data_IF_004121552523
#
_entry.id   IF_004121552523
#
_cell.length_a   1.000
_cell.length_b   1.000
_cell.length_c   1.000
_cell.angle_alpha   90.00
_cell.angle_beta   90.00
_cell.angle_gamma   90.00
#
_symmetry.space_group_name_H-M   'P 1'
#
loop_
_entity.id
_entity.type
_entity.pdbx_description
1 polymer ?
#
# COMPACT_ATOMS: atom_id res chain seq x y z
N UNK A 1 21.48 -25.21 -66.61
CA UNK A 1 19.59 -24.28 -66.75
C UNK A 1 19.31 -24.01 -65.39
N UNK A 2 19.58 -23.23 -65.19
CA UNK A 2 18.76 -21.96 -65.08
C UNK A 2 18.20 -21.83 -63.75
N UNK A 3 18.82 -21.63 -62.14
CA UNK A 3 18.19 -21.29 -60.93
C UNK A 3 17.27 -20.05 -60.52
N UNK A 4 16.42 -19.42 -60.22
CA UNK A 4 15.80 -17.93 -60.12
C UNK A 4 15.63 -18.35 -58.57
N UNK A 5 16.34 -17.76 -57.54
CA UNK A 5 15.66 -17.54 -56.45
C UNK A 5 15.13 -16.02 -55.95
N UNK A 6 14.24 -15.66 -55.16
CA UNK A 6 13.77 -14.46 -55.28
C UNK A 6 14.22 -13.52 -53.95
N UNK A 7 14.33 -12.51 -54.67
CA UNK A 7 14.85 -10.98 -54.05
C UNK A 7 14.08 -10.60 -52.87
N UNK A 8 15.11 -10.18 -51.67
CA UNK A 8 15.02 -9.50 -50.16
C UNK A 8 14.97 -8.10 -50.59
N UNK A 9 13.66 -7.23 -50.79
CA UNK A 9 13.44 -5.79 -50.60
C UNK A 9 13.67 -5.25 -49.57
N UNK A 10 14.99 -4.63 -49.33
CA UNK A 10 15.66 -3.73 -48.07
C UNK A 10 14.54 -2.38 -47.68
N UNK A 11 13.58 -2.51 -47.25
CA UNK A 11 13.64 -1.46 -46.62
C UNK A 11 14.40 -0.47 -45.54
N UNK A 12 15.13 0.55 -46.16
CA UNK A 12 15.56 2.05 -45.47
C UNK A 12 14.89 2.87 -45.12
N UNK A 13 15.09 2.83 -43.49
CA UNK A 13 14.56 3.98 -43.05
C UNK A 13 15.31 5.22 -42.73
N UNK A 14 15.11 6.36 -43.58
CA UNK A 14 15.46 7.64 -43.69
C UNK A 14 15.20 8.43 -42.41
N UNK A 15 16.71 8.68 -41.35
CA UNK A 15 15.85 9.13 -40.18
C UNK A 15 15.72 10.74 -40.67
N UNK A 16 14.61 11.76 -40.49
CA UNK A 16 14.81 12.69 -40.59
C UNK A 16 15.48 13.29 -38.99
N UNK A 17 16.67 14.52 -39.88
CA UNK A 17 17.16 15.53 -39.16
C UNK A 17 16.38 16.71 -39.02
N UNK A 18 15.80 17.39 -37.56
CA UNK A 18 15.71 18.41 -37.34
C UNK A 18 16.80 19.09 -37.13
N UNK A 19 16.25 20.50 -37.95
CA UNK A 19 17.55 21.51 -37.30
C UNK A 19 17.22 22.72 -36.23
N UNK A 20 18.05 22.35 -35.07
CA UNK A 20 17.78 23.86 -34.41
C UNK A 20 19.06 23.80 -33.79
N UNK A 21 20.19 24.50 -34.36
CA UNK A 21 21.61 24.80 -34.14
C UNK A 21 21.60 26.25 -34.37
N UNK A 22 21.51 27.13 -33.66
CA UNK A 22 22.26 28.39 -33.17
C UNK A 22 21.38 29.63 -32.46
N UNK A 23 21.55 29.68 -31.37
CA UNK A 23 21.57 31.10 -30.53
C UNK A 23 22.40 30.95 -29.32
N UNK A 24 23.36 31.97 -29.49
CA UNK A 24 24.66 31.94 -28.68
C UNK A 24 24.00 33.30 -27.68
N UNK A 25 24.05 33.23 -26.67
CA UNK A 25 24.95 34.65 -25.28
C UNK A 25 23.75 35.27 -25.66
N UNK A 26 22.93 35.41 -24.70
CA UNK A 26 22.42 36.91 -23.75
C UNK A 26 22.61 36.61 -22.06
N UNK A 27 23.05 37.95 -21.08
CA UNK A 27 23.35 37.63 -20.05
C UNK A 27 22.66 37.48 -18.64
N UNK A 28 22.82 37.13 -17.95
CA UNK A 28 21.89 37.70 -16.38
C UNK A 28 21.26 38.57 -16.60
N UNK A 29 19.88 39.12 -16.60
CA UNK A 29 19.20 39.72 -15.57
C UNK A 29 18.23 39.58 -14.96
N UNK A 30 17.96 39.83 -14.30
CA UNK A 30 16.25 40.01 -13.02
C UNK A 30 15.42 39.76 -13.66
N UNK A 31 14.42 39.00 -13.75
CA UNK A 31 12.76 38.62 -13.41
C UNK A 31 12.15 38.43 -12.48
N UNK A 32 11.69 39.51 -12.00
CA UNK A 32 10.52 40.10 -11.31
C UNK A 32 9.10 38.74 -11.71
N UNK A 33 8.86 38.34 -10.88
CA UNK A 33 7.26 37.95 -11.29
C UNK A 33 6.49 38.66 -11.70
N UNK A 34 6.07 38.25 -12.98
CA UNK A 34 5.21 38.55 -13.90
C UNK A 34 3.87 37.65 -13.89
N UNK A 35 3.39 37.68 -13.51
CA UNK A 35 1.45 37.00 -13.42
C UNK A 35 1.24 37.53 -14.36
N UNK A 36 1.51 36.47 -15.62
CA UNK A 36 0.50 37.09 -16.97
C UNK A 36 -1.20 37.04 -16.78
N UNK A 37 -1.54 37.78 -16.59
CA UNK A 37 -2.91 37.94 -16.97
C UNK A 37 -2.98 37.72 -17.95
N UNK A 38 -3.93 36.27 -18.39
CA UNK A 38 -4.79 36.35 -19.93
C UNK A 38 -6.10 37.00 -19.66
N UNK A 39 -6.30 38.04 -20.04
CA UNK A 39 -8.02 38.56 -20.17
C UNK A 39 -8.28 38.06 -21.47
N UNK A 40 -8.98 36.86 -21.37
CA UNK A 40 -9.46 36.62 -22.47
C UNK A 40 -11.24 36.74 -22.07
N UNK A 41 -11.87 37.46 -23.16
CA UNK A 41 -13.22 38.02 -23.25
C UNK A 41 -14.08 36.88 -22.72
N UNK A 42 -14.89 37.68 -21.56
CA UNK A 42 -16.11 36.43 -21.07
C UNK A 42 -17.44 36.01 -22.23
N UNK A 43 -16.82 34.66 -22.25
CA UNK A 43 -18.11 33.84 -23.32
C UNK A 43 -18.96 33.55 -21.99
N UNK A 44 -20.47 33.96 -21.65
CA UNK A 44 -21.52 34.06 -21.25
C UNK A 44 -21.88 32.78 -20.66
N UNK A 45 -22.03 32.89 -18.76
CA UNK A 45 -22.57 31.80 -18.33
C UNK A 45 -22.25 31.01 -17.50
N UNK A 46 -20.69 30.59 -17.87
CA UNK A 46 -19.86 29.93 -16.72
C UNK A 46 -19.23 30.29 -15.40
N UNK A 47 -19.79 30.60 -14.26
CA UNK A 47 -19.22 30.57 -13.26
C UNK A 47 -18.04 30.12 -12.96
N UNK A 48 -16.75 31.02 -13.33
CA UNK A 48 -15.55 30.79 -12.85
C UNK A 48 -15.16 30.38 -12.11
N UNK A 49 -14.56 28.98 -11.32
CA UNK A 49 -14.26 28.89 -9.96
C UNK A 49 -12.79 29.18 -9.95
N UNK A 50 -12.66 29.83 -8.89
CA UNK A 50 -11.18 30.81 -9.09
C UNK A 50 -10.44 30.45 -7.32
N UNK A 51 -9.37 29.75 -7.36
CA UNK A 51 -8.56 29.56 -6.64
C UNK A 51 -7.43 29.57 -6.40
N UNK A 52 -6.78 29.43 -5.00
CA UNK A 52 -4.77 29.45 -4.66
C UNK A 52 -4.55 28.44 -4.41
N UNK A 53 -4.15 27.73 -4.73
CA UNK A 53 -3.69 26.34 -4.37
C UNK A 53 -1.71 26.09 -4.12
N UNK A 54 -1.00 25.97 -3.14
CA UNK A 54 0.21 25.53 -2.79
C UNK A 54 0.10 24.94 -1.83
N UNK A 55 1.83 24.40 -1.77
CA UNK A 55 2.75 23.44 -1.08
C UNK A 55 3.23 24.49 -0.11
N UNK A 56 3.41 23.76 1.09
CA UNK A 56 4.58 24.43 1.90
C UNK A 56 5.10 23.40 3.02
N UNK A 57 6.22 23.65 3.60
CA UNK A 57 6.84 22.80 4.83
C UNK A 57 6.22 23.84 6.08
N UNK A 58 6.48 23.57 7.20
CA UNK A 58 6.20 24.20 8.43
C UNK A 58 7.18 24.30 8.93
N UNK A 59 8.40 23.76 8.41
CA UNK A 59 10.04 24.64 8.92
C UNK A 59 11.11 24.53 8.00
N UNK A 60 12.13 25.20 7.50
CA UNK A 60 13.42 24.72 6.68
C UNK A 60 13.99 24.07 6.73
N UNK A 61 14.36 23.72 8.22
CA UNK A 61 15.05 22.90 9.00
C UNK A 61 14.29 21.79 9.78
N UNK A 62 15.34 20.87 9.65
CA UNK A 62 14.45 19.58 10.40
C UNK A 62 16.05 18.69 10.94
N UNK A 63 15.31 17.74 11.63
CA UNK A 63 16.28 16.75 12.72
C UNK A 63 16.55 15.30 11.63
N UNK A 64 17.74 14.77 11.14
CA UNK A 64 17.36 13.41 10.86
C UNK A 64 16.68 12.63 11.59
N UNK A 65 15.44 11.92 11.00
CA UNK A 65 14.45 11.01 11.73
C UNK A 65 13.51 11.92 12.35
N UNK A 66 13.36 13.07 12.23
CA UNK A 66 11.96 13.75 12.47
C UNK A 66 11.10 13.67 11.58
N UNK A 67 9.71 13.85 12.66
CA UNK A 67 8.77 14.09 11.14
C UNK A 67 8.65 15.44 10.64
N UNK A 68 8.35 15.01 9.20
CA UNK A 68 8.37 16.62 8.30
C UNK A 68 6.88 16.29 7.65
N UNK A 69 6.70 17.46 7.82
CA UNK A 69 5.09 17.88 7.25
C UNK A 69 5.51 18.47 6.56
N UNK A 70 4.72 18.18 4.85
CA UNK A 70 4.30 19.16 3.86
C UNK A 70 2.96 19.62 4.14
N UNK A 71 2.45 20.81 4.13
CA UNK A 71 0.95 21.32 4.06
C UNK A 71 0.48 21.60 2.78
N UNK A 72 -0.72 20.82 2.53
CA UNK A 72 -1.13 21.51 1.06
C UNK A 72 -2.44 22.71 1.66
N UNK A 73 -2.12 23.86 0.85
CA UNK A 73 -3.56 24.65 1.46
C UNK A 73 -3.97 24.83 -0.04
N UNK A 74 -5.54 25.09 -0.12
CA UNK A 74 -6.20 25.46 -1.08
C UNK A 74 -7.21 26.40 -0.42
N UNK A 75 -7.34 27.62 -1.47
CA UNK A 75 -8.41 28.83 -0.56
C UNK A 75 -9.23 29.18 -1.79
N UNK A 76 -10.90 28.97 -1.97
CA UNK A 76 -11.57 30.12 -2.21
C UNK A 76 -11.17 31.43 -2.69
N UNK A 77 -10.82 31.47 -3.78
CA UNK A 77 -10.59 33.03 -4.43
C UNK A 77 -11.66 33.92 -5.02
N UNK A 78 -12.56 32.81 -5.37
CA UNK A 78 -13.70 33.24 -6.43
C UNK A 78 -15.12 33.67 -5.07
N UNK A 79 -16.40 34.01 -6.07
CA UNK A 79 -17.49 34.42 -5.10
C UNK A 79 -18.36 32.82 -5.58
N UNK A 80 -18.04 31.96 -5.82
CA UNK A 80 -19.08 30.63 -5.81
C UNK A 80 -17.99 29.51 -4.88
N UNK A 81 -19.42 28.63 -4.02
CA UNK A 81 -19.02 27.41 -3.12
C UNK A 81 -18.65 26.49 -4.44
N UNK A 82 -17.27 26.02 -4.14
CA UNK A 82 -17.33 24.64 -4.55
C UNK A 82 -16.66 23.44 -3.61
N UNK A 83 -16.80 21.96 -3.91
CA UNK A 83 -16.30 20.81 -2.79
C UNK A 83 -15.41 19.93 -4.00
N UNK A 84 -14.68 19.63 -3.04
CA UNK A 84 -14.34 18.15 -3.22
C UNK A 84 -13.70 17.48 -2.27
N UNK A 85 -13.61 16.03 -2.93
CA UNK A 85 -13.24 15.34 -2.22
C UNK A 85 -11.72 14.47 -1.50
N UNK A 86 -12.02 14.45 -0.52
CA UNK A 86 -10.09 14.35 0.80
C UNK A 86 -10.07 12.51 0.66
N UNK A 87 -9.27 12.56 1.19
CA UNK A 87 -8.77 11.03 1.84
C UNK A 87 -8.25 11.29 3.45
N UNK A 88 -8.06 10.51 4.00
CA UNK A 88 -7.29 10.84 5.53
C UNK A 88 -5.40 10.86 4.80
N UNK A 89 -4.79 11.84 5.50
CA UNK A 89 -3.77 11.94 5.03
C UNK A 89 -2.59 10.64 5.22
N UNK A 90 -3.02 9.97 4.60
CA UNK A 90 -2.12 8.34 4.67
C UNK A 90 -2.03 8.06 2.93
N UNK A 91 -0.32 7.80 2.87
CA UNK A 91 -0.12 7.85 1.42
C UNK A 91 -0.93 6.44 1.01
N UNK A 92 -1.65 6.47 0.04
CA UNK A 92 -2.59 5.87 -0.88
C UNK A 92 -1.27 4.49 -1.48
N UNK A 93 -2.41 3.34 -0.98
CA UNK A 93 -1.82 2.22 -1.94
C UNK A 93 -1.82 2.12 -3.45
N UNK A 94 -3.18 3.05 -3.81
CA UNK A 94 -2.75 3.18 -5.10
C UNK A 94 -2.99 4.42 -6.02
N UNK A 95 -1.42 4.53 -7.09
CA UNK A 95 -1.04 5.67 -6.99
C UNK A 95 -1.91 6.50 -8.19
N UNK A 96 -2.34 5.63 -8.62
CA UNK A 96 -3.60 6.31 -10.00
C UNK A 96 -4.84 7.65 -9.63
N UNK A 97 -4.88 7.72 -8.35
CA UNK A 97 -6.03 8.16 -8.07
C UNK A 97 -5.12 9.92 -7.87
N UNK A 98 -5.82 10.63 -9.12
CA UNK A 98 -6.13 11.82 -9.30
C UNK A 98 -5.94 12.87 -8.12
N UNK A 99 -6.39 12.80 -7.30
CA UNK A 99 -6.67 13.73 -6.15
C UNK A 99 -5.87 14.05 -5.18
N UNK A 100 -4.59 12.85 -4.92
CA UNK A 100 -3.56 11.94 -3.96
C UNK A 100 -2.33 13.68 -4.31
N UNK A 101 -1.70 14.41 -3.77
CA UNK A 101 -0.42 14.38 -3.73
C UNK A 101 0.50 13.33 -4.28
N UNK A 102 1.85 13.86 -5.16
CA UNK A 102 2.82 13.09 -5.91
C UNK A 102 3.81 13.75 -5.05
N UNK A 103 5.46 13.26 -4.57
CA UNK A 103 5.95 13.94 -3.96
C UNK A 103 7.28 13.38 -4.38
N UNK A 104 7.82 13.82 -5.22
CA UNK A 104 9.36 13.24 -5.23
C UNK A 104 10.22 14.05 -4.83
N UNK A 105 11.80 13.26 -3.87
CA UNK A 105 12.48 13.86 -2.70
C UNK A 105 14.01 13.95 -3.51
N UNK A 106 14.76 14.77 -3.79
CA UNK A 106 16.33 14.67 -4.34
C UNK A 106 17.05 14.70 -3.33
N UNK A 107 18.12 14.57 -2.88
CA UNK A 107 19.55 14.98 -2.29
C UNK A 107 20.35 15.66 -3.24
N UNK A 108 20.98 16.58 -2.84
CA UNK A 108 21.39 17.71 -3.01
C UNK A 108 22.64 16.75 -4.71
N UNK A 109 22.87 16.16 -4.39
CA UNK A 109 22.98 15.87 -5.80
C UNK A 109 22.40 15.21 -6.53
N UNK A 110 21.05 15.60 -6.33
CA UNK A 110 20.02 15.44 -7.73
C UNK A 110 19.76 13.95 -7.89
N UNK A 111 19.86 12.91 -6.65
CA UNK A 111 19.50 11.68 -7.19
C UNK A 111 18.34 11.32 -6.29
N UNK A 112 17.09 10.70 -6.85
CA UNK A 112 16.30 10.42 -6.29
C UNK A 112 16.50 9.47 -4.68
N UNK A 113 14.99 10.07 -3.41
CA UNK A 113 15.76 8.90 -2.44
C UNK A 113 15.11 7.89 -2.53
N UNK A 114 15.36 6.43 -2.25
CA UNK A 114 14.53 5.67 -2.52
C UNK A 114 12.91 5.25 -1.66
N UNK A 115 12.15 4.82 -1.69
CA UNK A 115 10.83 4.70 -1.24
C UNK A 115 10.99 3.84 -0.51
N UNK A 116 10.82 4.07 1.27
CA UNK A 116 10.44 3.86 2.65
C UNK A 116 8.99 2.71 2.69
N UNK A 117 8.26 2.81 1.86
CA UNK A 117 7.34 1.77 1.86
C UNK A 117 7.39 0.64 1.36
N UNK A 118 6.79 -0.51 2.13
CA UNK A 118 7.09 -1.96 1.42
C UNK A 118 6.04 -1.65 0.21
N UNK A 119 6.59 -2.67 -1.00
CA UNK A 119 5.47 -2.87 -2.18
C UNK A 119 4.50 -3.90 -1.53
N UNK A 120 2.95 -3.17 -1.44
CA UNK A 120 2.03 -4.18 -1.17
C UNK A 120 1.89 -5.23 -1.75
N UNK A 121 1.98 -6.31 -0.69
CA UNK A 121 1.47 -7.79 -1.22
C UNK A 121 0.17 -7.96 -1.28
N UNK A 122 -0.48 -8.33 -2.04
CA UNK A 122 -1.81 -7.82 -2.80
C UNK A 122 -3.09 -7.96 -2.07
N UNK A 123 -3.33 -6.86 -1.27
CA UNK A 123 -4.64 -6.81 -0.89
C UNK A 123 -4.89 -6.65 0.79
N UNK A 124 -3.92 -5.78 1.56
CA UNK A 124 -4.45 -5.05 2.68
C UNK A 124 -4.56 -3.69 2.17
N UNK A 125 -6.16 -3.62 1.80
CA UNK A 125 -6.48 -2.58 1.88
C UNK A 125 -6.51 -1.46 2.99
N UNK A 126 -5.56 -0.85 3.37
CA UNK A 126 -6.02 0.10 4.83
C UNK A 126 -7.32 0.78 4.53
N UNK A 127 -8.05 0.91 5.79
CA UNK A 127 -9.39 1.68 5.76
C UNK A 127 -9.40 3.11 5.15
N UNK A 128 -9.44 3.66 3.83
CA UNK A 128 -9.47 4.47 3.44
C UNK A 128 -10.90 5.63 3.76
N UNK A 129 -10.50 6.42 4.61
CA UNK A 129 -11.79 7.22 5.16
C UNK A 129 -11.66 8.36 4.31
N UNK A 130 -12.96 8.10 3.32
CA UNK A 130 -13.32 9.82 2.32
C UNK A 130 -13.97 10.44 2.92
N UNK A 131 -13.59 11.80 2.73
CA UNK A 131 -14.65 12.94 3.16
C UNK A 131 -14.82 14.00 1.98
N UNK A 132 -15.65 14.88 2.08
CA UNK A 132 -16.02 16.18 1.43
C UNK A 132 -15.37 17.17 2.12
N UNK A 133 -14.64 18.20 1.27
CA UNK A 133 -14.84 19.87 1.72
C UNK A 133 -16.00 20.21 0.93
N UNK A 134 -16.21 21.44 1.71
CA UNK A 134 -17.23 22.66 1.03
C UNK A 134 -16.50 23.54 1.27
N UNK A 135 -16.07 24.37 0.50
CA UNK A 135 -15.33 25.50 0.64
C UNK A 135 -15.72 27.01 -0.14
N UNK A 136 -16.45 27.34 0.90
CA UNK A 136 -16.86 28.80 0.46
C UNK A 136 -15.83 29.92 -0.06
N UNK A 137 -16.55 30.83 -0.53
CA UNK A 137 -15.88 32.44 -1.11
C UNK A 137 -14.82 32.52 0.07
N UNK A 138 -13.85 32.72 0.09
CA UNK A 138 -12.76 33.24 0.78
C UNK A 138 -12.06 32.32 1.98
N UNK A 139 -12.86 31.04 2.36
CA UNK A 139 -12.26 29.93 2.96
C UNK A 139 -11.10 29.48 2.34
N UNK A 140 -10.41 28.79 3.28
CA UNK A 140 -8.92 28.08 3.19
C UNK A 140 -9.33 26.85 3.69
N UNK A 141 -8.94 25.81 2.90
CA UNK A 141 -8.69 24.35 3.65
C UNK A 141 -6.99 24.16 3.62
N UNK A 142 -6.79 23.12 4.48
CA UNK A 142 -4.93 22.69 4.92
C UNK A 142 -5.15 21.63 5.12
N UNK A 143 -4.64 20.71 4.62
CA UNK A 143 -4.29 19.07 5.20
C UNK A 143 -2.81 19.30 5.44
N UNK A 144 -2.20 18.19 6.34
CA UNK A 144 -0.92 17.78 6.23
C UNK A 144 -0.67 16.99 5.81
N UNK A 145 0.69 16.40 4.89
CA UNK A 145 1.00 14.77 4.62
C UNK A 145 2.62 14.84 5.73
N UNK A 146 2.50 13.87 5.89
CA UNK A 146 4.13 13.22 6.68
C UNK A 146 5.10 12.48 5.59
N UNK A 147 5.63 13.35 5.21
CA UNK A 147 6.79 13.34 3.81
C UNK A 147 7.75 12.20 4.17
N UNK A 148 7.87 11.68 5.67
CA UNK A 148 8.49 10.71 5.64
C UNK A 148 8.06 9.32 4.92
N UNK A 149 6.79 9.36 4.81
CA UNK A 149 5.95 8.36 4.42
C UNK A 149 6.52 7.95 2.39
N UNK A 150 6.71 9.16 1.79
CA UNK A 150 7.72 9.20 0.51
C UNK A 150 9.02 8.84 0.37
N UNK A 151 10.44 9.05 1.63
CA UNK A 151 11.55 9.59 1.69
C UNK A 151 11.74 9.25 3.31
N UNK A 152 12.93 8.08 3.48
CA UNK A 152 13.74 8.28 4.81
C UNK A 152 14.63 9.08 4.49
N UNK A 153 14.90 10.54 5.65
CA UNK A 153 15.64 11.42 6.14
C UNK A 153 16.14 11.14 7.15
N UNK A 154 17.28 9.96 6.39
CA UNK A 154 17.88 10.14 7.75
C UNK A 154 19.16 10.13 7.56
N UNK A 155 20.11 11.21 6.54
CA UNK A 155 20.90 11.38 6.37
C UNK A 155 21.03 13.48 6.44
N UNK A 156 22.25 13.59 7.09
CA UNK A 156 22.01 14.85 7.13
C UNK A 156 22.29 15.56 5.60
N UNK A 157 21.63 16.87 5.53
CA UNK A 157 21.96 17.25 3.96
C UNK A 157 20.62 18.38 3.44
N UNK A 158 21.07 18.96 2.50
CA UNK A 158 19.87 19.58 1.67
C UNK A 158 19.22 18.74 0.62
N UNK A 159 17.76 19.10 0.66
CA UNK A 159 16.66 18.44 -0.10
C UNK A 159 16.29 19.16 -0.64
N UNK A 160 15.60 19.00 -2.15
CA UNK A 160 14.39 19.35 -3.09
C UNK A 160 13.24 18.25 -2.98
N UNK A 161 11.79 18.57 -3.28
CA UNK A 161 10.63 18.12 -2.73
C UNK A 161 10.10 18.99 -3.63
N UNK A 162 9.93 18.27 -5.00
CA UNK A 162 8.58 18.42 -6.13
C UNK A 162 7.49 17.93 -5.16
N UNK A 163 6.45 18.88 -5.27
CA UNK A 163 5.01 18.99 -4.43
C UNK A 163 4.11 18.95 -5.59
N UNK A 164 3.09 17.84 -5.71
CA UNK A 164 2.80 17.94 -7.11
C UNK A 164 0.88 17.10 -6.38
N UNK A 165 -0.15 18.25 -7.17
CA UNK A 165 -1.50 17.94 -6.68
C UNK A 165 -2.19 18.46 -8.24
N UNK A 166 -3.28 17.27 -8.45
CA UNK A 166 -4.29 17.66 -9.35
C UNK A 166 -5.44 17.28 -8.96
N UNK A 167 -6.41 18.32 -8.31
CA UNK A 167 -7.61 18.36 -7.58
C UNK A 167 -8.98 18.39 -7.71
N UNK A 168 -10.01 17.75 -8.56
CA UNK A 168 -11.32 18.01 -9.09
C UNK A 168 -12.04 18.84 -8.19
N UNK A 169 -12.58 19.63 -8.72
CA UNK A 169 -13.28 20.75 -8.04
C UNK A 169 -14.76 20.77 -8.59
N UNK A 170 -15.86 20.21 -7.85
CA UNK A 170 -16.89 20.07 -8.20
C UNK A 170 -17.92 21.30 -7.97
N UNK A 171 -19.06 21.34 -8.65
CA UNK A 171 -19.82 22.68 -8.19
C UNK A 171 -20.68 22.10 -7.04
N UNK A 172 -20.78 22.85 -6.06
CA UNK A 172 -21.58 22.72 -4.98
C UNK A 172 -23.48 22.76 -5.34
N UNK A 173 -24.24 22.26 -5.28
CA UNK A 173 -25.36 22.08 -5.32
C UNK A 173 -26.38 21.84 -3.94
N UNK A 174 -26.98 23.03 -3.76
CA UNK A 174 -27.45 23.33 -2.40
C UNK A 174 -28.80 21.68 -2.44
N UNK A 175 -29.34 21.66 -3.39
CA UNK A 175 -30.39 20.75 -3.85
C UNK A 175 -29.74 19.00 -4.24
N UNK A 176 -28.86 18.98 -4.25
CA UNK A 176 -27.81 17.72 -4.01
C UNK A 176 -26.70 17.29 -3.42
N UNK A 177 -27.21 16.61 -2.01
CA UNK A 177 -26.11 16.59 -0.80
C UNK A 177 -24.87 15.53 -1.37
N UNK A 178 -25.24 14.60 -2.60
CA UNK A 178 -24.33 13.97 -3.04
C UNK A 178 -23.14 14.55 -4.00
N UNK A 179 -21.93 14.41 -4.03
CA UNK A 179 -20.84 15.21 -4.78
C UNK A 179 -20.54 13.96 -5.69
N UNK A 180 -21.46 14.08 -6.69
CA UNK A 180 -21.78 13.37 -7.66
C UNK A 180 -21.54 14.27 -9.12
N UNK A 181 -21.01 14.19 -9.98
CA UNK A 181 -20.88 14.64 -11.25
C UNK A 181 -19.54 15.29 -11.83
N UNK A 182 -19.35 15.39 -13.02
CA UNK A 182 -18.31 16.23 -13.83
C UNK A 182 -17.28 17.53 -13.35
N UNK A 183 -16.22 17.43 -12.94
CA UNK A 183 -15.38 18.48 -12.34
C UNK A 183 -15.88 20.00 -12.74
N UNK A 184 -16.15 20.90 -12.36
CA UNK A 184 -16.09 21.82 -12.97
C UNK A 184 -14.81 22.24 -13.18
N UNK A 185 -13.90 22.45 -12.66
CA UNK A 185 -12.64 22.50 -12.57
C UNK A 185 -11.46 21.66 -12.00
N UNK A 186 -10.47 22.17 -12.42
CA UNK A 186 -9.03 20.88 -11.39
C UNK A 186 -8.08 22.31 -11.33
N UNK A 187 -7.86 22.17 -9.49
CA UNK A 187 -6.99 22.55 -9.10
C UNK A 187 -5.72 22.05 -9.14
N UNK A 188 -4.59 22.63 -9.87
CA UNK A 188 -3.48 22.09 -9.53
C UNK A 188 -2.43 23.02 -9.17
N UNK A 189 -1.68 22.17 -7.96
CA UNK A 189 -0.79 22.86 -7.04
C UNK A 189 0.66 21.95 -7.80
N UNK A 190 1.65 22.82 -7.97
CA UNK A 190 2.93 22.08 -8.39
C UNK A 190 4.01 23.25 -7.33
N UNK A 191 4.77 22.45 -6.61
CA UNK A 191 6.00 23.56 -5.55
C UNK A 191 6.96 23.03 -5.84
N UNK A 192 8.74 23.49 -6.53
CA UNK A 192 9.82 23.35 -5.50
C UNK A 192 9.71 23.39 -4.28
N UNK A 193 9.82 22.76 -3.67
CA UNK A 193 10.43 23.17 -1.84
C UNK A 193 11.84 22.63 -1.33
N UNK A 194 12.21 23.51 -0.70
CA UNK A 194 13.72 23.08 -0.34
C UNK A 194 13.63 22.85 1.08
N UNK A 195 14.53 21.96 1.85
CA UNK A 195 14.53 21.75 2.97
C UNK A 195 15.61 21.08 3.69
N UNK A 196 16.29 21.78 4.74
CA UNK A 196 18.08 21.00 5.18
C UNK A 196 17.56 19.97 6.39
N UNK A 197 18.14 19.34 6.31
CA UNK A 197 18.43 18.09 7.78
C UNK A 197 19.93 18.14 8.44
N UNK A 198 19.37 18.33 9.34
CA UNK A 198 20.58 18.38 10.21
C UNK A 198 20.67 17.67 11.21
N UNK A 199 22.02 17.03 11.75
CA UNK A 199 22.27 15.69 12.62
C UNK A 199 21.29 15.93 13.93
N UNK A 200 21.33 14.71 14.22
CA UNK A 200 20.19 14.08 15.37
C UNK A 200 20.96 13.83 16.69
N UNK A 201 21.02 13.72 17.91
CA UNK A 201 20.94 12.96 18.58
C UNK A 201 19.42 12.11 19.39
N UNK A 202 19.87 10.95 20.38
CA UNK A 202 18.26 10.14 20.92
C UNK A 202 17.72 11.15 21.20
N UNK A 203 18.16 11.96 22.61
CA UNK A 203 17.65 13.10 23.17
C UNK A 203 16.70 14.01 22.63
N UNK A 204 17.28 14.37 20.77
CA UNK A 204 16.50 15.46 20.17
C UNK A 204 15.03 14.92 19.95
N UNK A 205 15.47 13.51 19.53
CA UNK A 205 14.32 12.89 18.66
C UNK A 205 13.42 12.55 19.95
N UNK A 206 13.65 12.16 20.76
CA UNK A 206 13.01 11.67 21.89
C UNK A 206 12.08 13.25 22.45
N UNK A 207 12.75 14.01 22.20
CA UNK A 207 11.88 15.74 22.54
C UNK A 207 11.01 15.68 21.41
N UNK A 208 11.36 15.66 19.91
CA UNK A 208 10.40 15.96 18.72
C UNK A 208 9.45 15.18 19.15
N UNK A 209 9.30 13.92 18.90
CA UNK A 209 8.65 12.75 19.72
C UNK A 209 7.54 13.38 20.46
N UNK A 210 7.80 13.70 21.86
CA UNK A 210 6.89 14.00 22.69
C UNK A 210 5.54 14.73 22.55
N UNK A 211 5.53 15.85 22.04
CA UNK A 211 4.05 15.85 21.55
C UNK A 211 2.98 15.05 21.10
N UNK A 212 3.59 14.46 20.11
CA UNK A 212 2.72 12.82 19.51
C UNK A 212 2.17 11.86 20.81
N UNK A 213 3.36 11.75 21.18
CA UNK A 213 3.31 10.43 22.63
C UNK A 213 2.19 11.20 23.52
N UNK A 214 2.15 12.45 23.93
CA UNK A 214 1.05 13.18 24.69
C UNK A 214 0.04 13.33 24.41
N UNK A 215 -0.12 13.35 23.11
CA UNK A 215 -1.59 13.61 22.27
C UNK A 215 -2.11 11.86 22.30
N UNK A 216 -1.20 10.95 21.66
CA UNK A 216 -1.77 9.58 22.23
C UNK A 216 -2.13 9.38 23.54
N UNK A 217 -1.77 9.68 24.84
CA UNK A 217 -2.37 9.80 25.86
C UNK A 217 -3.97 10.04 26.20
N UNK A 218 -4.17 11.16 25.50
CA UNK A 218 -5.40 11.93 25.52
C UNK A 218 -6.32 10.85 24.97
N UNK A 219 -6.21 10.05 23.96
CA UNK A 219 -7.09 8.69 22.98
C UNK A 219 -8.36 9.46 22.42
N UNK A 220 -8.30 10.41 21.79
CA UNK A 220 -9.50 10.90 20.79
C UNK A 220 -9.24 11.95 20.04
N UNK A 221 -9.83 11.92 18.90
CA UNK A 221 -10.22 12.52 17.80
C UNK A 221 -8.55 12.63 17.02
N UNK A 222 -8.96 13.35 15.62
CA UNK A 222 -7.95 13.47 14.45
C UNK A 222 -6.56 13.49 14.76
N UNK A 223 -6.58 14.57 15.96
CA UNK A 223 -5.04 14.29 15.93
C UNK A 223 -4.09 13.51 16.44
N UNK A 224 -4.76 12.36 17.43
CA UNK A 224 -4.50 10.81 17.64
C UNK A 224 -4.10 10.15 16.70
N UNK A 225 -5.09 10.46 15.78
CA UNK A 225 -4.80 9.32 14.03
C UNK A 225 -3.51 10.11 13.16
N UNK A 226 -2.80 10.94 13.60
CA UNK A 226 -1.66 11.84 13.04
C UNK A 226 -0.98 11.18 13.98
N UNK A 227 -0.78 11.32 15.01
CA UNK A 227 0.32 10.99 16.22
C UNK A 227 0.76 9.90 16.00
N UNK A 228 -0.29 8.72 15.75
CA UNK A 228 0.05 7.24 15.38
C UNK A 228 0.55 7.12 14.03
N UNK A 229 0.04 7.89 13.32
CA UNK A 229 0.98 8.01 11.61
C UNK A 229 2.04 8.30 12.18
N UNK A 230 2.85 8.79 12.83
CA UNK A 230 4.11 9.46 13.14
C UNK A 230 4.84 8.76 13.74
N UNK A 231 4.56 7.75 15.01
CA UNK A 231 4.78 6.69 15.31
C UNK A 231 5.41 5.45 14.53
N UNK A 232 3.81 5.17 13.89
CA UNK A 232 4.11 4.39 12.54
C UNK A 232 4.83 4.05 11.43
N UNK A 233 5.08 5.62 11.04
CA UNK A 233 6.09 5.78 9.84
C UNK A 233 7.46 5.62 10.63
N UNK A 234 7.81 6.24 11.50
CA UNK A 234 9.07 6.42 11.87
C UNK A 234 9.24 6.23 13.38
N UNK A 235 9.17 5.33 13.68
CA UNK A 235 9.25 3.73 14.74
C UNK A 235 10.60 4.44 15.60
N UNK A 236 10.65 4.32 16.52
CA UNK A 236 12.18 4.64 17.57
C UNK A 236 11.97 3.93 18.47
N UNK A 237 13.29 3.13 19.51
CA UNK A 237 13.17 2.02 20.12
C UNK A 237 12.62 2.60 21.93
N UNK A 238 11.97 4.15 22.32
CA UNK A 238 11.27 4.48 22.96
C UNK A 238 9.79 4.85 22.73
N UNK A 239 9.07 4.41 21.48
CA UNK A 239 8.28 4.31 20.80
C UNK A 239 7.20 2.84 21.01
N UNK A 240 8.52 1.79 21.50
CA UNK A 240 7.87 0.31 21.41
C UNK A 240 6.75 0.40 22.69
N UNK A 241 6.73 0.39 23.57
CA UNK A 241 5.83 0.41 24.37
C UNK A 241 4.34 1.07 24.35
N UNK A 242 4.64 1.95 23.80
CA UNK A 242 3.26 2.82 23.11
C UNK A 242 2.55 2.43 21.86
N UNK A 243 3.21 1.46 21.26
CA UNK A 243 2.97 1.30 19.90
C UNK A 243 2.30 -0.32 20.49
N UNK A 244 2.92 -1.33 21.10
CA UNK A 244 2.40 -2.80 21.76
C UNK A 244 1.35 -2.03 22.44
N UNK A 245 0.85 -1.17 23.16
CA UNK A 245 -0.02 -0.92 23.83
C UNK A 245 -0.61 -0.24 23.03
N UNK A 246 -1.20 0.41 22.18
CA UNK A 246 -2.04 0.29 21.26
C UNK A 246 -2.38 -0.55 20.25
N UNK A 247 -1.47 -1.33 19.77
CA UNK A 247 -1.90 -2.38 19.13
C UNK A 247 -2.94 -3.64 19.97
N UNK A 248 -2.75 -3.62 20.84
CA UNK A 248 -3.03 -4.69 22.02
C UNK A 248 -4.89 -3.60 22.60
N UNK A 249 -4.90 -2.55 22.46
CA UNK A 249 -6.10 -1.94 22.95
C UNK A 249 -7.18 -2.46 22.69
N UNK A 250 -8.20 -2.50 23.70
CA UNK A 250 -9.86 -2.93 22.45
C UNK A 250 -10.56 -2.45 21.75
N UNK A 251 -11.04 -3.06 20.89
CA UNK A 251 -11.72 -2.23 19.78
C UNK A 251 -12.12 -1.04 19.85
N UNK A 252 -13.23 -1.14 21.06
CA UNK A 252 -14.13 -0.13 21.56
C UNK A 252 -13.38 1.71 21.19
N UNK A 253 -12.25 1.52 21.09
CA UNK A 253 -11.47 2.99 21.66
C UNK A 253 -11.79 3.26 20.08
N UNK A 254 -12.57 3.98 19.71
CA UNK A 254 -13.10 4.88 18.59
C UNK A 254 -11.74 5.61 17.16
N UNK A 255 -11.53 5.23 16.49
CA UNK A 255 -9.91 6.42 16.14
C UNK A 255 -9.09 5.97 15.93
N UNK A 256 -8.54 4.83 16.05
CA UNK A 256 -6.96 4.64 16.83
C UNK A 256 -6.95 3.39 15.61
N UNK A 257 -5.82 3.27 14.68
CA UNK A 257 -5.86 2.57 13.71
C UNK A 257 -4.99 1.32 14.88
N UNK A 258 -5.51 0.25 14.95
CA UNK A 258 -4.58 -1.03 15.77
C UNK A 258 -3.53 -1.53 14.47
N UNK A 259 -4.00 -2.32 13.53
CA UNK A 259 -2.94 -2.35 12.37
C UNK A 259 -1.85 -1.45 11.73
N UNK A 260 -2.45 -0.15 12.11
CA UNK A 260 -1.38 0.94 11.87
C UNK A 260 -0.22 1.24 13.03
N UNK A 261 -0.57 0.31 14.24
CA UNK A 261 0.37 0.11 15.74
C UNK A 261 1.03 -0.95 15.35
N UNK A 262 0.64 -1.91 14.60
CA UNK A 262 1.69 -3.27 14.30
C UNK A 262 2.58 -3.03 13.29
N UNK A 263 1.95 -2.17 12.08
CA UNK A 263 3.07 -1.56 11.34
C UNK A 263 4.07 -0.95 11.97
N UNK A 264 4.17 -0.06 12.49
CA UNK A 264 4.71 0.45 13.43
C UNK A 264 6.21 -0.56 14.09
N UNK A 265 5.51 -1.62 14.46
CA UNK A 265 6.30 -2.66 15.16
C UNK A 265 6.80 -3.47 14.74
N UNK A 266 6.53 -3.99 13.40
CA UNK A 266 7.37 -4.67 12.21
C UNK A 266 8.42 -3.37 11.66
N UNK A 267 8.09 -2.14 11.59
CA UNK A 267 8.76 -1.33 10.98
C UNK A 267 10.03 -1.24 12.49
N UNK A 268 10.12 -1.52 13.26
CA UNK A 268 10.79 -0.91 14.41
C UNK A 268 11.71 -2.30 14.13
N UNK A 269 11.49 -3.94 13.78
CA UNK A 269 12.37 -4.44 13.52
C UNK A 269 12.89 -5.51 14.58
N UNK A 270 12.81 -4.56 15.99
CA UNK A 270 13.31 -5.40 16.74
C UNK A 270 12.59 -6.74 17.50
N UNK A 271 13.30 -7.51 18.07
CA UNK A 271 12.80 -9.04 18.65
C UNK A 271 11.88 -8.53 19.27
N UNK A 272 11.56 -7.64 20.66
CA UNK A 272 10.74 -7.06 21.55
C UNK A 272 9.34 -7.01 20.39
N UNK A 273 9.64 -6.01 19.79
CA UNK A 273 8.50 -5.60 18.75
C UNK A 273 8.31 -6.69 17.74
N UNK A 274 8.60 -7.48 17.58
CA UNK A 274 8.10 -9.20 16.44
C UNK A 274 7.42 -9.58 17.91
N UNK A 275 7.58 -10.29 19.20
CA UNK A 275 7.37 -10.69 20.14
C UNK A 275 5.78 -9.98 20.29
N UNK A 276 6.16 -8.27 20.57
CA UNK A 276 4.77 -7.40 20.89
C UNK A 276 3.28 -8.42 19.92
N UNK A 277 4.02 -8.18 18.50
CA UNK A 277 2.96 -8.92 17.22
C UNK A 277 2.74 -10.58 17.35
N UNK A 278 3.49 -11.18 17.84
CA UNK A 278 3.19 -12.16 18.20
C UNK A 278 2.07 -12.78 19.36
N UNK A 279 2.32 -11.84 20.17
CA UNK A 279 0.70 -11.90 21.52
C UNK A 279 -0.28 -11.23 20.62
N UNK A 280 -0.50 -10.20 19.84
CA UNK A 280 -1.50 -9.89 19.30
C UNK A 280 -1.95 -11.26 18.67
N UNK A 281 -1.19 -11.55 17.29
CA UNK A 281 -1.58 -12.93 16.59
C UNK A 281 -2.47 -13.84 17.62
N UNK A 282 -1.63 -14.35 18.85
CA UNK A 282 -2.49 -15.49 19.58
C UNK A 282 -3.44 -14.84 20.54
N UNK A 283 -3.93 -13.66 20.29
CA UNK A 283 -4.91 -13.27 20.75
C UNK A 283 -4.91 -12.90 22.40
N UNK A 284 -3.58 -13.09 22.97
CA UNK A 284 -3.29 -13.02 24.39
C UNK A 284 -4.23 -11.71 25.26
N UNK A 285 -5.40 -11.53 24.72
CA UNK A 285 -5.94 -10.61 25.62
C UNK A 285 -6.62 -11.34 26.55
N UNK A 286 -6.27 -10.96 27.84
CA UNK A 286 -7.25 -12.02 28.88
C UNK A 286 -8.45 -12.28 28.54
N UNK A 287 -9.21 -13.11 28.59
CA UNK A 287 -10.61 -13.43 28.35
C UNK A 287 -9.76 -14.63 29.62
N UNK A 288 -10.69 -15.28 30.61
CA UNK A 288 -10.58 -15.85 31.14
C UNK A 288 -10.44 -17.72 30.42
N UNK A 289 -9.96 -18.39 30.83
CA UNK A 289 -10.27 -19.63 29.99
C UNK A 289 -11.62 -20.34 29.72
N UNK A 290 -12.47 -20.14 30.53
CA UNK A 290 -13.74 -20.59 30.53
C UNK A 290 -14.95 -19.83 29.48
N UNK A 291 -14.28 -18.12 28.97
CA UNK A 291 -15.67 -17.48 28.23
C UNK A 291 -14.57 -17.42 26.88
N UNK A 292 -15.43 -18.63 25.86
CA UNK A 292 -15.58 -18.50 24.53
C UNK A 292 -16.22 -16.93 24.40
N UNK A 293 -15.92 -16.15 23.73
CA UNK A 293 -16.45 -14.68 23.33
C UNK A 293 -16.78 -15.11 21.90
N UNK A 294 -17.61 -15.00 21.32
CA UNK A 294 -18.17 -14.82 20.40
C UNK A 294 -17.08 -14.15 19.37
N UNK A 295 -16.48 -15.00 18.38
CA UNK A 295 -15.41 -13.75 17.78
C UNK A 295 -15.68 -12.60 17.40
N UNK A 296 -15.27 -11.64 17.85
CA UNK A 296 -15.65 -10.03 17.19
C UNK A 296 -14.78 -10.17 15.63
N UNK A 297 -15.55 -9.89 14.68
CA UNK A 297 -14.90 -10.15 13.55
C UNK A 297 -13.74 -8.65 13.34
N UNK A 298 -13.63 -8.08 13.85
CA UNK A 298 -12.68 -6.98 14.33
C UNK A 298 -11.72 -7.13 14.76
N UNK A 299 -11.63 -8.14 15.94
CA UNK A 299 -10.24 -8.78 16.81
C UNK A 299 -9.47 -9.50 15.92
N UNK A 300 -10.32 -11.08 15.21
CA UNK A 300 -10.29 -11.76 14.36
C UNK A 300 -9.54 -10.94 13.25
N UNK A 301 -9.64 -9.99 12.26
CA UNK A 301 -8.86 -9.38 11.68
C UNK A 301 -7.39 -8.79 11.62
N UNK A 302 -7.67 -8.06 13.04
CA UNK A 302 -6.37 -7.88 13.75
C UNK A 302 -5.50 -9.22 13.96
N UNK A 303 -6.24 -10.23 14.71
CA UNK A 303 -5.07 -11.17 14.75
C UNK A 303 -4.73 -11.89 12.81
N UNK A 304 -5.50 -11.95 12.30
CA UNK A 304 -5.33 -11.90 11.11
C UNK A 304 -3.99 -11.12 10.14
N UNK A 305 -4.28 -10.07 10.66
CA UNK A 305 -2.77 -8.76 10.19
C UNK A 305 -1.40 -8.92 11.00
N UNK A 306 -1.62 -9.41 11.79
CA UNK A 306 -0.65 -9.49 13.06
C UNK A 306 0.07 -10.90 12.44
N UNK A 307 -0.57 -12.32 12.36
CA UNK A 307 -0.89 -13.41 11.65
C UNK A 307 0.32 -12.96 10.03
N UNK A 308 -0.23 -12.21 9.21
CA UNK A 308 0.16 -11.90 8.07
C UNK A 308 1.66 -11.11 8.23
N UNK A 309 1.87 -10.15 9.30
CA UNK A 309 3.08 -9.45 9.56
C UNK A 309 3.93 -10.96 9.89
N UNK A 310 3.93 -11.95 10.28
CA UNK A 310 4.87 -13.06 10.93
C UNK A 310 4.71 -13.68 9.75
N UNK A 311 3.82 -14.07 8.98
CA UNK A 311 4.45 -14.94 7.82
C UNK A 311 5.54 -13.89 6.86
N UNK A 312 4.84 -12.39 6.33
CA UNK A 312 6.09 -11.37 5.27
C UNK A 312 7.53 -11.62 6.10
N UNK A 313 7.98 -11.35 7.73
CA UNK A 313 8.56 -11.64 7.93
C UNK A 313 9.78 -12.91 8.34
N UNK A 314 9.07 -14.12 7.88
CA UNK A 314 9.67 -15.29 7.57
C UNK A 314 10.80 -15.55 8.25
N UNK A 315 10.88 -15.32 9.90
CA UNK A 315 11.39 -15.76 10.96
C UNK A 315 10.84 -17.07 11.48
N UNK A 316 11.60 -18.02 11.31
CA UNK A 316 11.25 -19.23 11.15
C UNK A 316 11.23 -19.79 12.82
N UNK A 317 11.46 -18.73 14.08
CA UNK A 317 11.38 -18.77 15.29
C UNK A 317 9.82 -18.64 15.39
N UNK A 318 9.04 -18.11 14.08
CA UNK A 318 7.59 -17.76 14.43
C UNK A 318 6.58 -18.98 13.63
N UNK A 319 7.32 -20.15 13.38
CA UNK A 319 6.52 -21.11 12.96
C UNK A 319 5.99 -22.30 13.51
N UNK A 320 6.68 -22.38 14.88
CA UNK A 320 5.61 -22.85 15.91
C UNK A 320 4.61 -22.71 16.23
N UNK A 321 4.54 -21.00 16.49
CA UNK A 321 3.46 -20.13 16.64
C UNK A 321 2.26 -20.49 15.55
N UNK A 322 2.72 -20.18 14.05
CA UNK A 322 1.78 -20.16 13.20
C UNK A 322 0.60 -21.70 13.37
N UNK A 323 1.81 -22.80 13.58
CA UNK A 323 1.22 -24.02 13.36
C UNK A 323 0.44 -24.44 14.52
N UNK A 324 0.62 -23.91 15.37
CA UNK A 324 -0.64 -23.77 16.85
C UNK A 324 -1.64 -23.22 16.53
N UNK A 325 -2.12 -22.74 15.62
CA UNK A 325 -3.05 -21.91 15.11
C UNK A 325 -3.85 -22.28 14.39
N UNK A 326 -3.57 -23.36 13.50
CA UNK A 326 -4.75 -24.47 12.56
C UNK A 326 -5.56 -24.65 13.04
N UNK A 327 -5.42 -25.47 14.90
CA UNK A 327 -6.80 -25.96 15.55
C UNK A 327 -7.67 -25.09 15.98
N UNK A 328 -7.58 -23.81 15.90
CA UNK A 328 -8.01 -22.66 15.79
C UNK A 328 -9.34 -21.97 15.46
N UNK A 329 -10.58 -22.15 16.16
CA UNK A 329 -12.16 -22.37 16.21
C UNK A 329 -12.27 -20.67 15.12
N UNK A 330 -11.50 -20.18 15.36
CA UNK A 330 -11.57 -18.58 14.53
C UNK A 330 -10.69 -18.74 13.10
N UNK A 331 -11.96 -18.81 12.01
CA UNK A 331 -11.68 -18.73 10.66
C UNK A 331 -10.70 -18.13 10.18
N UNK A 332 -10.68 -16.76 10.43
CA UNK A 332 -9.96 -15.76 9.42
C UNK A 332 -8.70 -15.62 9.94
N UNK A 333 -7.87 -15.87 11.35
CA UNK A 333 -6.86 -16.09 11.65
C UNK A 333 -6.19 -17.28 11.49
N UNK A 334 -6.85 -18.40 11.48
CA UNK A 334 -6.53 -19.81 10.46
C UNK A 334 -6.23 -19.91 9.40
N UNK A 335 -6.82 -18.99 8.37
CA UNK A 335 -6.61 -18.94 7.03
C UNK A 335 -5.48 -18.37 6.47
N UNK A 336 -5.21 -17.01 7.46
CA UNK A 336 -3.56 -16.13 7.37
C UNK A 336 -3.18 -16.80 7.51
N UNK A 337 -2.78 -17.97 9.01
CA UNK A 337 -1.44 -18.76 9.37
C UNK A 337 -1.33 -19.92 8.22
N UNK A 338 -2.83 -20.40 7.60
CA UNK A 338 -2.09 -21.26 6.60
C UNK A 338 -1.53 -20.70 5.16
N UNK A 339 -1.97 -19.30 5.18
CA UNK A 339 -1.24 -18.62 3.93
C UNK A 339 0.10 -18.42 4.28
N UNK A 340 0.33 -17.92 4.84
CA UNK A 340 1.69 -17.31 5.94
C UNK A 340 2.89 -18.59 6.04
N UNK A 341 1.84 -19.50 6.69
CA UNK A 341 3.07 -20.93 6.43
C UNK A 341 3.62 -21.06 4.93
N UNK A 342 2.96 -20.94 3.98
CA UNK A 342 3.85 -20.77 2.43
C UNK A 342 4.60 -20.48 2.45
N UNK A 343 5.39 -18.92 3.19
CA UNK A 343 6.02 -18.16 3.37
C UNK A 343 7.87 -18.91 4.07
N UNK A 344 7.28 -19.89 4.70
CA UNK A 344 8.36 -20.52 5.38
C UNK A 344 9.15 -21.54 4.64
N UNK A 345 10.15 -22.02 4.19
CA UNK A 345 10.62 -22.79 3.49
C UNK A 345 11.45 -24.09 4.58
N UNK A 346 10.43 -25.09 5.67
CA UNK A 346 10.58 -25.83 6.66
C UNK A 346 9.11 -26.67 6.14
N UNK A 347 9.91 -28.38 5.56
CA UNK A 347 9.35 -29.59 5.60
C UNK A 347 7.44 -29.37 6.82
N UNK A 348 7.83 -28.59 7.48
CA UNK A 348 6.35 -29.00 8.87
C UNK A 348 5.35 -28.15 8.35
N UNK A 349 5.97 -26.78 7.49
CA UNK A 349 5.03 -25.97 6.67
C UNK A 349 4.27 -26.03 5.79
N UNK A 350 4.93 -27.78 5.61
CA UNK A 350 4.96 -27.78 3.63
C UNK A 350 3.88 -29.02 4.18
N UNK A 351 4.18 -29.97 5.25
CA UNK A 351 3.53 -31.21 5.69
C UNK A 351 1.84 -30.76 6.14
N UNK A 352 1.51 -29.75 6.94
CA UNK A 352 0.60 -29.12 7.58
C UNK A 352 -0.16 -28.50 6.63
N UNK A 353 0.31 -27.81 5.29
CA UNK A 353 -0.37 -27.60 4.10
C UNK A 353 -0.73 -28.56 3.11
N UNK A 354 -0.31 -29.21 3.12
CA UNK A 354 -0.66 -30.75 2.29
C UNK A 354 -2.01 -31.37 3.37
N UNK A 355 -2.17 -31.68 4.41
CA UNK A 355 -2.72 -32.41 5.88
C UNK A 355 -3.97 -31.19 5.38
N UNK A 356 -4.05 -30.38 5.20
CA UNK A 356 -4.86 -29.16 5.22
C UNK A 356 -5.95 -28.82 3.57
N UNK A 357 -5.18 -29.79 2.77
CA UNK A 357 -6.10 -30.24 1.68
C UNK A 357 -7.46 -31.16 1.77
N UNK A 358 -7.22 -31.74 2.55
CA UNK A 358 -8.28 -32.88 3.29
C UNK A 358 -9.38 -32.23 4.36
N UNK A 359 -8.93 -31.24 4.50
CA UNK A 359 -9.88 -30.53 5.68
C UNK A 359 -11.30 -30.37 4.98
N UNK A 360 -12.26 -30.85 5.77
CA UNK A 360 -13.20 -30.64 5.60
C UNK A 360 -14.25 -29.51 5.01
N UNK A 361 -13.40 -28.21 5.78
CA UNK A 361 -13.56 -26.89 5.30
C UNK A 361 -13.14 -26.41 4.09
N UNK A 362 -14.16 -26.33 3.29
CA UNK A 362 -13.80 -25.60 1.98
C UNK A 362 -12.42 -24.62 2.36
N UNK A 363 -13.04 -23.55 3.23
CA UNK A 363 -11.92 -22.20 3.85
C UNK A 363 -10.69 -23.18 3.76
N UNK A 364 -10.19 -23.64 4.65
CA UNK A 364 -9.41 -24.33 5.13
C UNK A 364 -8.52 -24.42 3.61
N UNK A 365 -9.35 -25.55 2.63
CA UNK A 365 -8.26 -25.73 1.60
C UNK A 365 -8.20 -25.00 0.85
N UNK A 366 -9.41 -23.98 0.71
CA UNK A 366 -8.70 -22.91 -0.21
C UNK A 366 -7.98 -22.03 0.19
N UNK A 367 -7.52 -21.71 1.81
CA UNK A 367 -6.48 -20.62 2.51
C UNK A 367 -4.88 -21.83 2.51
N UNK A 368 -5.18 -23.32 2.20
CA UNK A 368 -4.18 -24.38 1.59
C UNK A 368 -3.51 -24.06 0.53
N UNK A 369 -4.23 -23.89 -0.92
CA UNK A 369 -3.72 -24.02 -1.91
C UNK A 369 -3.57 -22.34 -1.89
N UNK A 370 -3.63 -21.43 -1.85
CA UNK A 370 -2.86 -20.14 -1.53
C UNK A 370 -1.55 -20.06 -0.92
N UNK A 371 -1.56 -20.99 0.36
CA UNK A 371 -0.24 -21.39 0.93
C UNK A 371 0.71 -22.26 -0.15
N UNK A 372 0.32 -23.04 -0.52
CA UNK A 372 1.47 -23.73 -1.39
C UNK A 372 1.62 -23.22 -2.48
N UNK A 373 0.63 -21.90 -3.25
CA UNK A 373 1.27 -21.01 -4.09
C UNK A 373 2.10 -20.01 -3.60
N UNK A 374 2.75 -19.53 -2.25
CA UNK A 374 3.04 -19.01 -1.99
C UNK A 374 4.62 -19.65 -1.72
N UNK A 375 4.55 -20.82 -1.10
CA UNK A 375 5.47 -21.45 -1.10
C UNK A 375 7.08 -21.49 -2.66
N UNK A 376 5.80 -21.58 -3.42
CA UNK A 376 6.69 -21.01 -4.99
C UNK A 376 7.44 -22.37 -5.22
N UNK A 377 6.78 -23.95 -5.14
CA UNK A 377 7.33 -25.28 -5.11
C UNK A 377 7.15 -25.64 -6.42
N UNK A 378 7.97 -26.47 -7.55
CA UNK A 378 7.26 -27.17 -8.39
C UNK A 378 6.64 -28.41 -7.93
N UNK A 379 7.22 -28.96 -6.81
CA UNK A 379 6.57 -30.05 -5.74
C UNK A 379 5.43 -29.89 -5.76
N UNK A 380 4.18 -28.71 -5.26
CA UNK A 380 3.04 -28.35 -5.15
C UNK A 380 1.75 -28.79 -6.41
N UNK A 381 2.87 -28.21 -7.53
CA UNK A 381 2.16 -29.20 -8.81
C UNK A 381 0.85 -29.75 -8.72
N UNK A 382 1.47 -31.41 -8.55
CA UNK A 382 0.42 -32.46 -8.15
C UNK A 382 -0.58 -32.28 -7.46
N UNK A 383 -0.67 -31.39 -6.44
CA UNK A 383 -1.35 -31.55 -5.52
C UNK A 383 -2.30 -30.05 -5.94
N UNK A 384 -1.69 -29.26 -6.62
CA UNK A 384 -2.74 -28.14 -6.89
C UNK A 384 -3.53 -28.62 -8.40
N UNK A 385 -3.08 -29.45 -9.16
CA UNK A 385 -3.90 -30.42 -10.20
C UNK A 385 -4.83 -31.00 -9.30
N UNK A 386 -5.16 -32.23 -8.22
CA UNK A 386 -5.89 -32.67 -7.84
C UNK A 386 -6.91 -31.89 -6.89
N UNK A 387 -6.77 -30.55 -6.68
CA UNK A 387 -8.14 -29.35 -6.48
C UNK A 387 -8.72 -29.16 -7.12
N UNK A 388 -8.45 -29.43 -8.51
CA UNK A 388 -9.33 -28.63 -9.93
C UNK A 388 -10.63 -30.24 -9.54
N UNK A 389 -10.62 -31.00 -9.05
CA UNK A 389 -11.56 -32.11 -8.83
C UNK A 389 -12.72 -32.06 -7.30
N UNK A 390 -12.02 -31.02 -6.72
CA UNK A 390 -12.70 -30.35 -5.46
C UNK A 390 -13.95 -30.05 -5.22
N UNK A 391 -14.65 -30.82 -4.77
CA UNK A 391 -16.50 -30.69 -4.90
C UNK A 391 -16.46 -29.38 -4.21
N UNK A 392 -15.87 -28.27 -4.05
CA UNK A 392 -16.10 -26.76 -3.43
C UNK A 392 -15.09 -25.96 -4.94
N UNK A 393 -16.20 -25.35 -5.47
CA UNK A 393 -16.26 -24.54 -6.75
C UNK A 393 -15.09 -23.92 -6.81
N UNK A 394 -14.91 -22.94 -5.56
CA UNK A 394 -13.92 -21.82 -4.66
C UNK A 394 -12.49 -22.94 -4.83
N UNK A 395 -12.40 -23.41 -4.07
CA UNK A 395 -11.15 -24.14 -4.26
C UNK A 395 -10.82 -25.02 -5.81
N UNK A 396 -11.41 -25.43 -6.79
CA UNK A 396 -11.15 -25.36 -7.61
C UNK A 396 -10.69 -24.13 -8.22
N UNK A 397 -11.05 -22.94 -8.36
CA UNK A 397 -10.66 -21.92 -8.78
C UNK A 397 -9.66 -21.26 -8.34
N UNK A 398 -9.71 -21.78 -7.21
CA UNK A 398 -8.06 -21.19 -6.57
C UNK A 398 -6.69 -22.01 -6.91
N UNK A 399 -7.15 -22.88 -7.26
CA UNK A 399 -6.39 -24.03 -7.43
C UNK A 399 -5.87 -24.16 -8.98
N UNK A 400 -6.45 -23.50 -9.83
CA UNK A 400 -6.43 -23.18 -11.25
C UNK A 400 -5.39 -22.16 -11.10
N UNK A 401 -5.93 -20.63 -10.36
CA UNK A 401 -5.59 -19.46 -10.44
C UNK A 401 -3.70 -19.50 -9.98
N UNK A 402 -4.23 -20.59 -8.85
CA UNK A 402 -2.48 -21.07 -8.50
C UNK A 402 -1.35 -21.25 -9.09
N UNK A 403 -1.88 -22.45 -9.96
CA UNK A 403 -1.51 -23.09 -11.55
C UNK A 403 -0.87 -22.39 -12.33
N UNK A 404 -1.48 -21.30 -12.86
CA UNK A 404 -1.70 -20.32 -13.32
C UNK A 404 -0.41 -19.08 -13.09
N UNK A 405 -0.46 -18.56 -11.57
CA UNK A 405 0.76 -17.97 -11.20
C UNK A 405 1.73 -18.60 -11.07
N UNK A 406 1.85 -20.26 -10.82
CA UNK A 406 3.20 -20.72 -10.24
C UNK A 406 3.79 -20.90 -12.05
N UNK A 407 3.39 -21.55 -13.10
CA UNK A 407 3.12 -21.92 -14.50
C UNK A 407 3.84 -21.06 -15.38
N UNK A 408 3.23 -20.08 -15.31
CA UNK A 408 2.79 -18.46 -16.14
C UNK A 408 1.66 -19.21 -17.59
N UNK A 409 0.77 -21.01 -17.32
CA UNK A 409 0.31 -21.18 -18.28
C UNK A 409 -0.93 -20.57 -18.50
N UNK A 410 -1.71 -20.65 -19.98
CA UNK A 410 -2.99 -19.86 -20.02
C UNK A 410 -3.84 -20.79 -19.94
N UNK A 411 -3.64 -22.35 -19.00
CA UNK A 411 -4.92 -23.06 -19.16
C UNK A 411 -6.31 -22.55 -18.07
N UNK A 412 -7.28 -22.38 -18.42
CA UNK A 412 -8.19 -21.14 -17.82
C UNK A 412 -9.47 -22.44 -17.56
N UNK A 413 -10.19 -22.43 -15.94
CA UNK A 413 -10.98 -23.14 -15.67
C UNK A 413 -12.35 -22.06 -15.91
N UNK A 414 -13.22 -21.95 -16.56
CA UNK A 414 -14.12 -21.32 -16.60
C UNK A 414 -15.02 -21.08 -15.52
N UNK A 415 -15.64 -19.45 -14.94
CA UNK A 415 -16.40 -19.58 -13.93
C UNK A 415 -17.60 -20.25 -13.80
N UNK A 416 -17.80 -20.97 -12.71
CA UNK A 416 -19.37 -21.62 -12.99
C UNK A 416 -18.80 -23.01 -13.76
N UNK A 417 -17.75 -23.59 -13.24
CA UNK A 417 -17.28 -24.77 -14.54
C UNK A 417 -17.84 -26.19 -14.06
N UNK A 418 -18.78 -27.24 -14.68
CA UNK A 418 -19.32 -28.07 -14.72
C UNK A 418 -18.33 -29.02 -14.09
N UNK A 419 -18.71 -30.28 -13.17
CA UNK A 419 -17.13 -31.00 -12.86
C UNK A 419 -16.93 -31.56 -14.13
N UNK A 420 -17.66 -31.98 -15.35
CA UNK A 420 -16.93 -32.51 -17.03
C UNK A 420 -15.64 -31.23 -17.13
N UNK A 421 -16.28 -29.83 -17.56
CA UNK A 421 -15.16 -28.88 -17.27
C UNK A 421 -14.02 -28.88 -16.55
N UNK A 422 -14.37 -29.52 -15.14
CA UNK A 422 -13.15 -29.05 -14.30
C UNK A 422 -12.41 -30.27 -14.54
N UNK A 423 -13.28 -31.22 -15.07
CA UNK A 423 -12.21 -32.37 -15.30
C UNK A 423 -11.66 -32.50 -16.26
N UNK A 424 -11.68 -32.06 -17.11
CA UNK A 424 -10.89 -31.37 -18.96
C UNK A 424 -9.67 -30.43 -18.74
N UNK A 425 -10.10 -29.76 -17.28
CA UNK A 425 -9.09 -28.70 -17.57
C UNK A 425 -8.28 -29.41 -16.51
N UNK A 426 -8.23 -30.01 -15.45
CA UNK A 426 -7.29 -30.80 -14.76
C UNK A 426 -6.39 -31.93 -15.86
N UNK A 427 -7.10 -32.45 -16.90
CA UNK A 427 -6.45 -33.40 -17.82
C UNK A 427 -5.65 -32.59 -18.98
N UNK A 428 -5.87 -31.53 -19.27
CA UNK A 428 -4.95 -30.45 -19.59
C UNK A 428 -3.59 -30.20 -18.81
N UNK A 429 -3.86 -29.87 -17.63
CA UNK A 429 -2.48 -29.37 -16.41
C UNK A 429 -2.14 -30.87 -16.25
N UNK A 430 -2.65 -32.16 -16.45
CA UNK A 430 -1.98 -33.28 -16.62
C UNK A 430 -0.92 -33.60 -17.64
N UNK A 431 -1.13 -33.63 -18.85
CA UNK A 431 -1.41 -33.57 -19.53
C UNK A 431 0.51 -32.68 -20.14
N UNK A 432 0.19 -31.37 -19.73
CA UNK A 432 1.55 -30.44 -19.80
C UNK A 432 2.30 -30.88 -18.77
N UNK A 433 1.83 -30.95 -17.29
CA UNK A 433 2.90 -31.60 -16.28
C UNK A 433 3.73 -32.80 -16.56
N UNK A 434 2.79 -33.40 -17.28
CA UNK A 434 3.94 -34.39 -17.57
C UNK A 434 4.52 -34.50 -18.88
N UNK A 435 4.52 -33.54 -19.59
CA UNK A 435 5.53 -33.43 -20.53
C UNK A 435 6.82 -32.20 -20.31
N UNK A 436 6.12 -30.96 -19.19
CA UNK A 436 7.26 -30.51 -18.66
C UNK A 436 7.70 -30.51 -17.27
N UNK A 437 7.47 -30.90 -16.12
CA UNK A 437 7.47 -31.04 -15.21
C UNK A 437 8.69 -31.72 -14.95
N UNK A 438 9.00 -32.22 -15.56
CA UNK A 438 10.77 -32.80 -15.18
C UNK A 438 11.63 -31.38 -15.16
N UNK A 439 11.61 -30.85 -16.05
CA UNK A 439 12.80 -29.92 -16.55
C UNK A 439 11.82 -28.04 -15.82
N UNK A 440 11.28 -28.16 -15.55
CA UNK A 440 10.25 -27.00 -14.82
C UNK A 440 10.73 -26.21 -13.88
N UNK A 441 10.87 -25.26 -13.68
CA UNK A 441 11.14 -24.11 -12.70
C UNK A 441 10.09 -23.31 -12.54
N UNK A 442 9.48 -23.10 -11.32
CA UNK A 442 8.13 -22.60 -10.52
C UNK A 442 8.68 -21.00 -10.80
N UNK A 443 7.51 -20.29 -11.29
CA UNK A 443 7.97 -18.60 -11.20
C UNK A 443 8.29 -18.62 -9.50
N UNK A 444 8.72 -17.92 -9.30
CA UNK A 444 9.17 -17.62 -7.89
C UNK A 444 8.14 -16.02 -7.72
N UNK A 445 7.27 -15.72 -7.00
CA UNK A 445 6.55 -14.87 -6.90
C UNK A 445 7.13 -13.78 -6.21
N UNK A 446 7.61 -13.04 -6.16
CA UNK A 446 8.34 -11.97 -5.22
C UNK A 446 7.64 -11.83 -4.28
N UNK A 447 9.15 -12.51 -3.33
CA UNK A 447 8.50 -12.50 -1.75
C UNK A 447 8.56 -10.62 -1.28
N UNK A 448 7.22 -10.78 -0.46
CA UNK A 448 6.57 -9.59 -0.38
C UNK A 448 7.34 -9.02 1.66
N UNK A 449 9.10 -9.64 1.14
CA UNK A 449 9.60 -8.93 2.82
C UNK A 449 10.48 -8.14 2.78
N UNK A 450 10.43 -7.14 1.90
CA UNK A 450 10.97 -6.06 2.29
C UNK A 450 10.71 -4.84 2.18
N UNK A 451 10.78 -5.30 4.33
CA UNK A 451 10.38 -4.45 5.38
C UNK A 451 11.64 -4.03 6.32
#
# INVERSE_FOLDING_TARGET
MAAMGPKTEQMSHRAARSPFNRFKHFPLALCLSAAAMWLGAPRSGVAQVSYVARFSLENPTYLAGEPIFCKFTIQNAGTQVFSFSYRTPSRALNPDLESEPRFSIRDQQGRSLPDPAPKPCGGAKGTTVYGSVRLPPGQTHTERWLLNQWAGFSSPGRYRVHAERRLPLLAFDVSKPDISGPPVAYALAINELALEIAPSTPDQLQKAFQPYLKTLEKRAGPEAGEALLVLATLPQPFTLKKLAALARAPAAKRGLDRQQALEGLARLGTREAWEEILKVARGLQAAPPNSLPAAKPEEDSLRAYAVLLLGEKGDAAFLPALLEMLPSASETPRGEALRALGLFNDPRANQALFETLRSPAANDRVNSVLGLRNLGSKEVIPALIATLSDPDAQVRQVGNFALQGLTGQKIRLPQNASPAASQHTAEQWHAWWRKQGADFTAIQLPPCRDW
#
